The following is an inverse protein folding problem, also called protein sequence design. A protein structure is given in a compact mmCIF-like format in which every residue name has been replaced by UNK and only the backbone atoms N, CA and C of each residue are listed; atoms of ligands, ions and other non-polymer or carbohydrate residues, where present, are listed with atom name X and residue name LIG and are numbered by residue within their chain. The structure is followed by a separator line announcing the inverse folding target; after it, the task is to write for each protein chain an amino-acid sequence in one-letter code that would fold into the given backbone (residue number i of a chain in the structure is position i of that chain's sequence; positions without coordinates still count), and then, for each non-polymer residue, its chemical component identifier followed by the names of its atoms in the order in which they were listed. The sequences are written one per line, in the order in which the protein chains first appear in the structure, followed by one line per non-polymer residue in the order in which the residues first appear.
data_IF_689653619342
#
_entry.id   IF_689653619342
#
_cell.length_a   1.000
_cell.length_b   1.000
_cell.length_c   1.000
_cell.angle_alpha   90.00
_cell.angle_beta   90.00
_cell.angle_gamma   90.00
#
_symmetry.space_group_name_H-M   'P 1'
#
loop_
_entity.id
_entity.type
_entity.pdbx_description
1 polymer ?
#
# COMPACT_ATOMS: atom_id res chain seq x y z
N UNK A 1 -2.93 41.92 -36.08
CA UNK A 1 -3.00 41.42 -34.50
C UNK A 1 -3.33 40.13 -34.50
N UNK A 2 -1.88 39.11 -34.37
CA UNK A 2 -1.64 37.88 -34.12
C UNK A 2 -1.36 37.58 -32.60
N UNK A 3 -2.86 36.86 -32.35
CA UNK A 3 -3.19 36.15 -30.94
C UNK A 3 -2.50 35.27 -30.86
N UNK A 4 -1.82 34.79 -30.19
CA UNK A 4 -1.26 33.22 -30.06
C UNK A 4 -1.64 33.16 -28.73
N UNK A 5 -2.91 31.92 -28.28
CA UNK A 5 -2.96 31.32 -27.71
C UNK A 5 -1.82 29.91 -27.40
N UNK A 6 -1.21 30.35 -26.05
CA UNK A 6 -0.51 29.18 -24.98
C UNK A 6 -1.14 28.47 -24.86
N UNK A 7 -1.41 27.28 -25.14
CA UNK A 7 -2.38 26.16 -24.50
C UNK A 7 -1.29 25.81 -23.26
N UNK A 8 -1.97 26.10 -22.47
CA UNK A 8 -0.91 25.17 -21.23
C UNK A 8 -1.56 23.36 -20.92
N UNK A 9 -1.04 23.03 -21.75
CA UNK A 9 -0.86 21.22 -21.63
C UNK A 9 0.04 20.93 -20.18
N UNK A 10 -1.08 20.69 -19.85
CA UNK A 10 -1.49 19.98 -18.23
C UNK A 10 -0.54 18.27 -18.54
N UNK A 11 0.53 18.36 -18.65
CA UNK A 11 1.23 17.19 -18.53
C UNK A 11 1.13 16.18 -17.62
N UNK A 12 0.29 15.33 -17.81
CA UNK A 12 -0.15 14.14 -16.97
C UNK A 12 0.82 13.07 -16.15
N UNK A 13 0.53 13.09 -15.06
CA UNK A 13 2.07 12.71 -14.27
C UNK A 13 2.56 11.32 -14.61
N UNK A 14 4.13 11.72 -15.41
CA UNK A 14 4.38 10.54 -15.86
C UNK A 14 4.34 9.15 -14.80
N UNK A 15 3.52 7.92 -14.95
CA UNK A 15 3.96 7.00 -13.90
C UNK A 15 5.80 6.80 -14.31
N UNK A 16 6.16 6.32 -13.11
CA UNK A 16 7.39 6.13 -13.69
C UNK A 16 7.06 4.32 -14.06
N UNK A 17 8.22 4.02 -14.84
CA UNK A 17 7.90 2.98 -15.32
C UNK A 17 8.32 1.92 -14.67
N UNK A 18 7.94 0.78 -14.90
CA UNK A 18 8.30 -0.73 -14.06
C UNK A 18 9.94 -0.87 -14.64
N UNK A 19 10.71 -1.25 -13.41
CA UNK A 19 11.41 -2.03 -14.23
C UNK A 19 11.63 -3.45 -14.82
N UNK A 20 12.40 -3.85 -15.86
CA UNK A 20 12.30 -4.57 -16.76
C UNK A 20 11.98 -6.10 -16.31
N UNK A 21 11.47 -6.75 -16.27
CA UNK A 21 10.54 -8.52 -15.86
C UNK A 21 9.69 -7.97 -15.07
N UNK A 22 9.07 -6.77 -14.61
CA UNK A 22 8.00 -6.55 -13.02
C UNK A 22 6.71 -5.74 -13.94
N UNK A 23 5.81 -6.48 -13.76
CA UNK A 23 4.42 -5.56 -14.42
C UNK A 23 3.81 -5.87 -13.29
N UNK A 24 3.74 -4.31 -12.62
CA UNK A 24 3.62 -3.50 -11.58
C UNK A 24 1.66 -2.86 -12.27
N UNK A 25 1.10 -3.56 -11.28
CA UNK A 25 -0.44 -2.40 -11.80
C UNK A 25 -0.09 -0.75 -11.36
N UNK A 26 -1.06 -0.25 -12.08
CA UNK A 26 -1.31 1.60 -11.70
C UNK A 26 -1.54 1.59 -10.76
N UNK A 27 -0.65 2.65 -9.93
CA UNK A 27 -1.27 3.38 -8.76
C UNK A 27 -2.21 4.47 -8.79
N UNK A 28 -3.35 3.54 -8.75
CA UNK A 28 -4.60 4.75 -9.20
C UNK A 28 -5.58 5.23 -8.13
N UNK A 29 -4.86 4.42 -6.91
CA UNK A 29 -5.63 4.62 -5.48
C UNK A 29 -4.73 4.65 -4.09
N UNK A 30 -5.28 4.47 -3.07
CA UNK A 30 -4.24 3.92 -1.97
C UNK A 30 -4.63 2.75 -2.00
N UNK A 31 -5.52 2.09 -2.55
CA UNK A 31 -6.01 0.86 -2.50
C UNK A 31 -6.07 0.10 -4.32
N UNK A 32 -5.42 -0.48 -4.28
CA UNK A 32 -5.16 -1.01 -6.03
C UNK A 32 -5.61 -2.59 -5.62
N UNK A 33 -6.70 -3.04 -6.60
CA UNK A 33 -7.13 -4.40 -6.08
C UNK A 33 -7.21 -5.23 -7.41
N UNK A 34 -5.47 -5.29 -7.80
CA UNK A 34 -5.34 -6.06 -9.10
C UNK A 34 -5.99 -7.50 -9.02
N UNK A 35 -5.80 -8.05 -8.29
CA UNK A 35 -6.39 -9.31 -7.79
C UNK A 35 -8.11 -9.79 -7.98
N UNK A 36 -8.89 -8.41 -7.84
CA UNK A 36 -10.16 -8.79 -7.86
C UNK A 36 -10.59 -9.04 -6.30
N UNK A 37 -9.73 -9.26 -5.02
CA UNK A 37 -10.41 -9.72 -4.03
C UNK A 37 -11.22 -8.86 -2.87
N UNK A 38 -10.84 -7.69 -3.69
CA UNK A 38 -12.26 -6.59 -2.79
C UNK A 38 -13.04 -5.86 -3.48
N UNK A 39 -14.56 -6.14 -2.58
CA UNK A 39 -15.76 -5.57 -3.16
C UNK A 39 -15.72 -4.02 -3.22
N UNK A 40 -16.08 -3.43 -4.23
CA UNK A 40 -16.05 -2.04 -4.37
C UNK A 40 -16.16 -1.08 -3.02
N UNK A 41 -17.26 -1.11 -2.35
CA UNK A 41 -17.18 -1.26 -0.97
C UNK A 41 -16.32 -1.05 -0.05
N UNK A 42 -16.11 -2.10 -0.10
CA UNK A 42 -14.53 -2.45 1.06
C UNK A 42 -13.40 -1.69 0.57
N UNK A 43 -13.39 -1.76 -0.68
CA UNK A 43 -12.16 -0.85 -1.30
C UNK A 43 -12.62 0.64 -1.54
N UNK A 44 -13.64 0.98 -1.61
CA UNK A 44 -13.89 2.31 -1.28
C UNK A 44 -13.46 2.93 0.28
N UNK A 45 -13.98 2.15 1.48
CA UNK A 45 -13.93 2.66 2.79
C UNK A 45 -12.24 2.69 3.02
N UNK A 46 -12.03 1.55 2.67
CA UNK A 46 -10.34 1.16 2.94
C UNK A 46 -9.62 2.40 2.43
N UNK A 47 -10.06 2.72 1.52
CA UNK A 47 -9.09 4.26 0.27
C UNK A 47 -9.61 5.40 1.11
N UNK A 48 -10.41 5.36 1.88
CA UNK A 48 -10.89 6.82 2.82
C UNK A 48 -10.30 6.72 3.97
N UNK A 49 -10.04 5.55 4.66
CA UNK A 49 -9.41 5.69 5.79
C UNK A 49 -8.17 5.85 5.79
N UNK A 50 -7.20 5.00 4.61
CA UNK A 50 -5.87 5.11 4.24
C UNK A 50 -5.84 6.73 3.83
N UNK A 51 -6.26 7.62 3.51
CA UNK A 51 -6.67 8.74 3.29
C UNK A 51 -6.12 9.92 4.12
N UNK A 52 -6.88 9.34 5.13
CA UNK A 52 -7.46 9.87 6.38
C UNK A 52 -6.00 9.87 7.17
N UNK A 53 -5.75 8.75 7.19
CA UNK A 53 -3.96 8.38 7.88
C UNK A 53 -2.89 9.34 7.16
N UNK A 54 -2.65 9.04 6.04
CA UNK A 54 -2.15 10.41 5.13
C UNK A 54 -1.97 11.69 6.06
N UNK A 55 -3.50 12.06 5.88
CA UNK A 55 -3.57 13.62 6.35
C UNK A 55 -3.41 13.74 7.52
N UNK A 56 -3.50 12.89 8.67
CA UNK A 56 -3.36 12.81 10.36
C UNK A 56 -1.97 13.17 10.44
N UNK A 57 -0.71 12.24 9.20
CA UNK A 57 0.39 11.81 10.13
C UNK A 57 1.30 12.19 8.96
N UNK A 58 0.99 12.28 7.65
CA UNK A 58 1.79 12.60 6.28
C UNK A 58 2.35 11.10 5.83
N UNK A 59 1.92 9.69 7.07
CA UNK A 59 2.40 8.52 6.61
C UNK A 59 1.74 8.31 5.31
N UNK A 60 2.45 7.10 4.03
CA UNK A 60 1.76 6.76 3.06
C UNK A 60 1.64 5.35 2.85
N UNK A 61 0.38 4.94 3.32
CA UNK A 61 -0.09 3.72 3.05
C UNK A 61 -0.76 3.49 2.33
N UNK A 62 -0.41 2.61 1.73
CA UNK A 62 -1.06 1.80 -0.04
C UNK A 62 -1.33 0.47 0.50
N UNK A 63 -2.32 -0.37 -0.17
CA UNK A 63 -2.74 -1.55 -0.08
C UNK A 63 -3.25 -2.07 -1.79
N UNK A 64 -2.06 -3.10 -2.14
CA UNK A 64 -2.47 -3.76 -3.46
C UNK A 64 -2.18 -5.30 -3.23
N UNK A 65 -3.44 -5.43 -4.45
CA UNK A 65 -3.25 -7.10 -4.51
C UNK A 65 -3.04 -7.43 -5.94
N UNK A 66 -2.52 -7.89 -6.46
CA UNK A 66 -1.42 -9.08 -7.16
C UNK A 66 -1.68 -10.06 -7.93
N UNK A 67 -2.38 -10.32 -8.90
CA UNK A 67 -2.62 -11.44 -9.93
C UNK A 67 -1.15 -12.41 -9.60
N UNK A 68 -0.31 -11.92 -9.37
CA UNK A 68 0.96 -13.24 -9.89
C UNK A 68 2.19 -12.10 -9.34
N UNK A 69 2.82 -12.66 -8.97
CA UNK A 69 4.54 -12.13 -8.76
C UNK A 69 5.52 -11.99 -9.57
N UNK A 70 4.89 -12.93 -10.99
CA UNK A 70 5.54 -13.04 -12.15
C UNK A 70 7.15 -13.22 -12.05
N UNK A 71 6.79 -14.58 -11.03
CA UNK A 71 8.23 -15.30 -10.60
C UNK A 71 9.09 -14.40 -10.05
N UNK A 72 8.92 -13.71 -9.55
CA UNK A 72 9.76 -13.05 -8.16
C UNK A 72 9.57 -13.25 -6.77
N UNK A 73 10.59 -12.99 -5.85
CA UNK A 73 10.06 -13.29 -4.29
C UNK A 73 9.10 -12.31 -4.13
N UNK A 74 8.14 -12.52 -2.94
CA UNK A 74 7.63 -11.36 -2.81
C UNK A 74 8.03 -10.20 -2.02
N UNK A 75 9.51 -10.13 -1.83
CA UNK A 75 10.21 -9.61 -0.76
C UNK A 75 10.77 -8.40 -1.79
N UNK A 76 11.67 -8.98 -3.06
CA UNK A 76 11.94 -8.30 -4.04
C UNK A 76 10.95 -7.49 -4.99
N UNK A 77 9.54 -8.38 -4.98
CA UNK A 77 8.64 -7.63 -5.90
C UNK A 77 8.06 -6.20 -5.20
N UNK A 78 7.94 -6.66 -3.54
CA UNK A 78 7.34 -5.38 -2.88
C UNK A 78 8.38 -4.42 -2.25
N UNK A 79 9.76 -4.52 -2.69
CA UNK A 79 10.35 -3.06 -2.23
C UNK A 79 10.85 -2.60 -3.51
N UNK A 80 10.67 -3.16 -5.02
CA UNK A 80 10.60 -2.83 -6.15
C UNK A 80 9.37 -1.98 -6.14
N UNK A 81 8.14 -2.49 -6.13
CA UNK A 81 7.16 -1.99 -6.47
C UNK A 81 6.98 -0.29 -4.99
N UNK A 82 7.39 -0.76 -3.71
CA UNK A 82 7.30 0.38 -3.26
C UNK A 82 7.79 1.73 -3.69
N UNK A 83 8.97 1.24 -3.98
CA UNK A 83 10.25 2.15 -4.84
C UNK A 83 10.01 2.83 -6.03
N UNK A 84 9.24 2.08 -7.14
CA UNK A 84 8.83 2.31 -8.01
C UNK A 84 7.45 2.91 -8.00
N UNK A 85 6.49 3.00 -6.92
CA UNK A 85 5.46 3.80 -7.04
C UNK A 85 5.65 5.22 -6.53
N UNK A 86 6.69 4.86 -5.36
CA UNK A 86 7.77 6.28 -5.11
C UNK A 86 6.43 6.54 -3.37
N UNK A 87 6.41 5.43 -3.13
CA UNK A 87 5.37 5.39 -1.65
C UNK A 87 5.94 5.97 -0.19
N UNK A 88 6.04 7.04 0.54
CA UNK A 88 6.72 7.67 1.54
C UNK A 88 6.95 8.86 0.93
N UNK A 89 6.89 9.66 1.64
CA UNK A 89 7.99 10.72 1.82
C UNK A 89 9.25 10.96 1.40
N UNK A 90 9.67 12.22 0.24
CA UNK A 90 11.19 11.98 -0.11
C UNK A 90 11.65 12.21 1.14
N UNK A 91 13.05 11.77 1.28
CA UNK A 91 13.82 12.03 2.40
C UNK A 91 12.85 11.33 3.86
N UNK A 92 12.36 11.25 3.83
CA UNK A 92 11.79 10.73 5.01
C UNK A 92 11.38 9.25 4.64
N UNK A 93 11.04 8.76 3.86
CA UNK A 93 10.86 7.23 3.76
C UNK A 93 9.63 6.42 4.53
N UNK A 94 8.61 7.02 4.66
CA UNK A 94 7.51 7.00 5.92
C UNK A 94 6.51 6.09 4.77
N UNK A 95 6.71 5.15 4.01
CA UNK A 95 5.56 4.34 3.67
C UNK A 95 5.30 3.17 4.14
N UNK A 96 4.10 2.86 3.92
CA UNK A 96 4.30 0.95 3.83
C UNK A 96 3.03 0.80 3.07
N UNK A 97 3.62 -0.59 2.44
CA UNK A 97 2.81 -1.23 1.57
C UNK A 97 2.88 -2.82 1.54
N UNK A 98 1.27 -2.93 2.13
CA UNK A 98 0.55 -4.33 1.88
C UNK A 98 0.75 -4.58 1.01
N UNK A 99 0.96 -6.44 0.56
CA UNK A 99 1.32 -6.79 -0.88
C UNK A 99 0.32 -7.55 -0.81
N UNK A 100 -0.87 -8.45 -1.50
CA UNK A 100 -1.23 -9.65 -1.32
C UNK A 100 -0.91 -10.26 -2.53
N UNK A 101 -0.83 -11.42 -2.88
CA UNK A 101 -0.58 -12.61 -4.21
C UNK A 101 -1.12 -13.94 -3.90
N UNK A 102 -2.28 -13.94 -4.48
CA UNK A 102 -3.08 -14.85 -3.63
C UNK A 102 -2.62 -16.21 -4.28
N UNK A 103 -2.43 -16.30 -5.74
CA UNK A 103 -2.03 -17.58 -7.03
C UNK A 103 -0.59 -17.80 -6.23
N UNK A 104 0.18 -17.27 -5.27
CA UNK A 104 1.25 -17.47 -4.48
C UNK A 104 1.18 -17.59 -3.30
N UNK A 105 0.29 -17.43 -3.22
CA UNK A 105 -0.62 -17.48 -1.58
C UNK A 105 0.59 -16.84 -0.23
N UNK A 106 1.00 -15.62 -0.86
CA UNK A 106 1.58 -14.91 -0.03
C UNK A 106 1.20 -13.14 0.22
N UNK A 107 1.55 -12.83 1.78
CA UNK A 107 1.68 -11.56 1.95
C UNK A 107 2.68 -10.89 2.66
N UNK A 108 2.62 -9.62 2.41
CA UNK A 108 4.06 -8.84 2.83
C UNK A 108 3.63 -7.72 3.09
N UNK A 109 4.10 -7.27 4.22
CA UNK A 109 4.74 -5.77 4.52
C UNK A 109 5.83 -5.11 4.60
N UNK A 110 5.69 -3.81 3.37
CA UNK A 110 7.03 -3.64 3.67
C UNK A 110 6.99 -2.25 4.02
N UNK A 111 7.81 -2.12 4.96
CA UNK A 111 8.03 -0.32 5.85
C UNK A 111 9.61 0.11 5.25
N UNK A 112 8.74 1.58 5.04
CA UNK A 112 9.80 2.46 4.43
C UNK A 112 11.12 2.81 5.74
N UNK A 113 12.12 2.99 5.94
CA UNK A 113 12.72 3.22 6.85
C UNK A 113 13.06 4.37 7.95
N UNK A 114 11.70 5.19 7.41
CA UNK A 114 11.35 6.18 7.85
C UNK A 114 10.13 5.71 9.87
N UNK A 115 9.45 4.57 9.02
CA UNK A 115 8.78 4.19 9.85
C UNK A 115 9.20 3.34 10.78
N UNK A 116 10.22 2.27 10.34
CA UNK A 116 11.04 1.43 11.18
C UNK A 116 10.56 0.89 12.63
N UNK A 117 11.54 2.53 13.05
CA UNK A 117 11.08 2.80 14.44
C UNK A 117 9.63 2.00 15.27
N UNK A 118 8.61 2.42 14.41
CA UNK A 118 7.20 2.72 14.99
C UNK A 118 6.46 0.84 14.31
N UNK A 119 7.12 0.66 13.19
CA UNK A 119 7.03 -0.83 12.79
C UNK A 119 7.67 -1.70 12.32
N UNK A 120 8.99 -2.06 12.92
CA UNK A 120 9.17 -3.33 12.89
C UNK A 120 9.18 -4.39 12.11
N UNK A 121 9.86 -5.61 12.02
CA UNK A 121 9.77 -6.80 10.98
C UNK A 121 8.64 -7.54 11.58
N UNK A 122 9.43 -7.50 12.75
CA UNK A 122 8.56 -8.31 14.52
C UNK A 122 7.22 -7.98 14.31
N UNK A 123 6.49 -6.76 14.42
CA UNK A 123 5.36 -6.41 14.61
C UNK A 123 4.34 -6.41 13.18
N UNK A 124 5.28 -5.91 12.15
CA UNK A 124 5.07 -6.86 10.81
C UNK A 124 4.34 -7.71 10.72
N UNK A 125 5.05 -9.02 10.90
CA UNK A 125 5.34 -10.56 11.20
C UNK A 125 4.46 -10.51 12.13
N UNK A 126 3.63 -10.08 12.93
CA UNK A 126 2.82 -10.20 13.97
C UNK A 126 1.36 -10.11 13.29
N UNK A 127 1.21 -8.85 12.83
CA UNK A 127 -0.34 -8.28 12.20
C UNK A 127 -0.38 -9.41 10.91
N UNK A 128 0.85 -10.00 10.41
CA UNK A 128 0.14 -10.81 9.11
C UNK A 128 -0.24 -12.32 9.92
N UNK A 129 0.47 -12.63 10.93
CA UNK A 129 0.37 -14.04 11.19
C UNK A 129 -1.35 -14.02 12.18
N UNK A 130 -1.46 -12.84 12.43
CA UNK A 130 -2.78 -12.57 14.18
C UNK A 130 -3.61 -12.20 13.27
N UNK A 131 -3.69 -11.13 12.32
CA UNK A 131 -5.05 -10.55 11.90
C UNK A 131 -5.47 -11.40 10.36
N UNK A 132 -4.18 -11.22 9.17
CA UNK A 132 -4.48 -11.62 8.36
C UNK A 132 -4.54 -12.83 7.75
N UNK A 133 -3.39 -13.46 7.93
CA UNK A 133 -3.30 -15.41 7.82
C UNK A 133 -5.14 -16.29 8.09
N UNK A 134 -5.28 -15.96 9.23
CA UNK A 134 -6.58 -16.35 9.69
C UNK A 134 -7.48 -16.37 9.21
N UNK A 135 -7.54 -15.20 8.46
CA UNK A 135 -9.09 -14.70 7.64
C UNK A 135 -8.52 -15.45 6.29
N UNK A 136 -7.46 -15.45 5.95
CA UNK A 136 -7.14 -15.99 4.64
C UNK A 136 -7.57 -17.32 4.35
N UNK A 137 -7.29 -18.16 5.61
CA UNK A 137 -6.75 -19.71 6.05
C UNK A 137 -8.41 -19.91 5.09
N UNK A 138 -9.91 -18.72 6.06
CA UNK A 138 -10.64 -19.34 5.35
C UNK A 138 -11.73 -18.94 4.30
N UNK A 139 -10.65 -18.30 3.48
CA UNK A 139 -11.04 -18.31 2.40
C UNK A 139 -11.70 -16.24 2.22
N UNK A 140 -11.87 -15.78 3.48
CA UNK A 140 -12.28 -14.43 3.31
C UNK A 140 -10.71 -13.56 3.43
N UNK A 141 -10.58 -13.22 2.11
CA UNK A 141 -9.42 -11.98 1.59
C UNK A 141 -10.10 -10.53 2.13
N UNK A 142 -11.15 -9.99 1.95
CA UNK A 142 -11.70 -8.82 2.13
C UNK A 142 -11.07 -8.90 3.86
N UNK A 143 -11.73 -9.44 4.62
CA UNK A 143 -11.58 -9.48 5.89
C UNK A 143 -10.26 -9.33 6.69
N UNK A 144 -9.28 -10.13 5.94
CA UNK A 144 -7.88 -10.49 6.29
C UNK A 144 -6.97 -9.16 5.90
N UNK A 145 -7.39 -8.65 4.51
CA UNK A 145 -6.64 -7.23 4.47
C UNK A 145 -7.37 -6.19 5.26
N UNK A 146 -8.09 -6.27 5.38
CA UNK A 146 -8.82 -4.89 6.74
C UNK A 146 -8.52 -5.17 7.90
N UNK A 147 -8.29 -5.84 8.51
CA UNK A 147 -7.58 -6.00 9.58
C UNK A 147 -6.31 -6.37 9.68
N UNK A 148 -5.23 -6.47 8.46
CA UNK A 148 -4.17 -6.39 8.60
C UNK A 148 -3.90 -4.36 8.52
N UNK A 149 -4.51 -3.55 7.71
CA UNK A 149 -4.65 -2.16 7.62
C UNK A 149 -4.43 -2.07 9.00
N UNK A 150 -5.76 -2.29 9.99
CA UNK A 150 -6.31 -2.25 11.42
C UNK A 150 -4.68 -2.37 11.97
N UNK A 151 -4.10 -3.35 12.39
CA UNK A 151 -3.28 -3.86 12.80
C UNK A 151 -1.78 -2.86 12.19
N UNK A 152 -1.49 -2.58 10.81
CA UNK A 152 -0.46 -1.35 10.39
C UNK A 152 -0.65 -0.29 10.98
N UNK A 153 -1.86 0.49 11.05
CA UNK A 153 -2.90 2.04 11.35
C UNK A 153 -2.50 1.93 13.08
N UNK A 154 -2.68 1.09 13.69
CA UNK A 154 -2.40 1.07 15.46
C UNK A 154 -0.77 1.32 15.52
N UNK A 155 0.21 0.50 14.99
CA UNK A 155 1.26 0.39 14.80
C UNK A 155 1.92 2.26 14.69
N UNK A 156 2.00 2.70 13.61
CA UNK A 156 2.26 3.63 12.52
C UNK A 156 1.20 4.92 13.09
N UNK A 157 -0.04 5.39 13.68
CA UNK A 157 -0.37 6.09 13.98
C UNK A 157 -0.39 6.51 15.20
N UNK A 158 -0.19 8.04 15.41
CA UNK A 158 0.63 8.27 16.99
C UNK A 158 -1.15 7.91 18.01
N UNK A 159 -0.25 7.50 19.31
CA UNK A 159 -1.12 7.93 20.33
C UNK A 159 -1.90 8.86 20.48
N UNK A 160 -3.23 8.75 20.29
CA UNK A 160 -3.89 9.61 20.87
C UNK A 160 -3.77 9.92 22.16
N UNK A 161 -3.27 10.06 23.05
CA UNK A 161 -2.82 10.86 24.37
C UNK A 161 -4.25 10.82 24.91
N UNK A 162 -5.13 9.94 25.47
CA UNK A 162 -5.94 11.14 26.35
C UNK A 162 -5.93 12.13 27.47
N UNK A 163 -5.84 13.05 26.53
CA UNK A 163 -5.72 14.03 27.72
C UNK A 163 -6.36 13.80 28.90
N UNK A 164 -5.77 13.59 30.63
CA UNK A 164 -6.85 13.71 31.17
C UNK A 164 -6.85 14.91 31.99
#
# INVERSE_FOLDING_TARGET
LLLILAGCGTAAPVKPAAPAGYDFPALTDRVVDAAKLLPPPVRSSMSTRLATLEKDTGHQFVVVTVPSLAGHTIEDYGVTLLRTWGIGRKDINDGVLLIVAPRERKVRIEVGYGLEAALRDEEAKVVIDTAILPAFRKGDYPGGIAAGVDGVIQEIAPVKRLAA
#
